data_IF_348386398480
#
_entry.id   IF_348386398480
#
_cell.length_a   1.000
_cell.length_b   1.000
_cell.length_c   1.000
_cell.angle_alpha   90.00
_cell.angle_beta   90.00
_cell.angle_gamma   90.00
#
_symmetry.space_group_name_H-M   'P 1'
#
loop_
_entity.id
_entity.type
_entity.pdbx_description
1 polymer ?
#
# COMPACT_ATOMS: atom_id res chain seq x y z
N UNK A 1 5.22 -16.23 -12.11
CA UNK A 1 5.27 -15.12 -11.52
C UNK A 1 4.78 -15.26 -10.04
N UNK A 2 3.39 -16.25 -10.04
CA UNK A 2 2.71 -16.84 -9.28
C UNK A 2 3.88 -17.47 -8.06
N UNK A 3 4.89 -18.20 -8.72
CA UNK A 3 6.53 -18.37 -8.10
C UNK A 3 7.23 -17.56 -7.29
N UNK A 4 7.21 -16.49 -8.22
CA UNK A 4 8.37 -15.64 -7.49
C UNK A 4 7.35 -14.96 -6.09
N UNK A 5 5.95 -14.83 -6.34
CA UNK A 5 5.43 -14.40 -5.09
C UNK A 5 5.15 -15.51 -3.50
N UNK A 6 5.19 -16.94 -4.53
CA UNK A 6 5.00 -18.13 -3.60
C UNK A 6 6.05 -18.21 -2.18
N UNK A 7 5.09 -18.43 -1.34
CA UNK A 7 6.25 -18.84 0.36
C UNK A 7 6.70 -17.40 0.43
N UNK A 8 6.88 -15.85 0.35
CA UNK A 8 7.43 -15.14 0.39
C UNK A 8 6.05 -14.33 1.11
N UNK A 9 6.95 -13.66 2.31
CA UNK A 9 6.63 -12.45 3.09
C UNK A 9 6.39 -11.26 2.25
N UNK A 10 5.67 -10.11 2.53
CA UNK A 10 5.74 -8.75 2.90
C UNK A 10 5.61 -8.27 4.18
N UNK A 11 6.31 -6.79 4.29
CA UNK A 11 5.77 -6.09 5.47
C UNK A 11 5.24 -4.94 5.63
N UNK A 12 4.06 -4.75 6.29
CA UNK A 12 2.93 -4.22 6.57
C UNK A 12 3.92 -2.74 7.19
N UNK A 13 3.00 -1.54 7.74
CA UNK A 13 4.20 -0.68 8.28
C UNK A 13 4.04 -0.85 9.97
N UNK A 14 2.64 -1.75 10.39
CA UNK A 14 2.54 -1.82 11.85
C UNK A 14 3.71 -2.69 12.32
N UNK A 15 4.42 -3.28 11.66
CA UNK A 15 5.57 -3.77 11.63
C UNK A 15 6.54 -2.90 12.38
N UNK A 16 6.96 -1.83 11.95
CA UNK A 16 7.48 -0.67 12.19
C UNK A 16 7.24 0.26 13.41
N UNK A 17 6.03 0.32 13.75
CA UNK A 17 5.16 1.46 14.78
C UNK A 17 5.76 1.04 16.35
N UNK A 18 5.65 -0.80 16.51
CA UNK A 18 5.55 -1.17 17.45
C UNK A 18 7.01 -0.96 18.53
N UNK A 19 8.21 -0.35 17.79
CA UNK A 19 9.44 -0.36 18.38
C UNK A 19 9.94 1.60 18.97
N UNK A 20 8.96 1.55 18.69
CA UNK A 20 9.39 3.30 19.28
C UNK A 20 8.86 3.27 21.31
N UNK A 21 8.52 2.87 21.78
CA UNK A 21 8.57 2.76 23.38
C UNK A 21 9.59 2.69 24.05
N UNK A 22 10.63 3.03 23.83
CA UNK A 22 12.07 3.45 24.96
C UNK A 22 11.87 4.90 25.78
N UNK A 23 11.20 4.03 27.07
CA UNK A 23 10.78 5.45 28.12
C UNK A 23 12.30 6.08 28.58
N UNK A 24 12.00 6.73 28.17
CA UNK A 24 13.50 8.06 28.51
C UNK A 24 13.29 7.90 29.53
N UNK A 25 14.27 7.41 30.88
CA UNK A 25 14.50 7.10 32.07
C UNK A 25 15.31 8.72 32.52
N UNK A 26 14.51 9.38 32.89
CA UNK A 26 14.51 10.54 33.33
C UNK A 26 15.47 10.07 35.02
N UNK A 27 16.56 10.30 34.66
CA UNK A 27 17.83 10.18 35.92
C UNK A 27 17.93 11.47 36.33
N UNK A 28 17.06 11.88 37.05
CA UNK A 28 17.57 13.05 37.91
C UNK A 28 17.45 12.65 39.73
N UNK A 29 18.35 12.04 39.99
CA UNK A 29 18.46 11.53 41.44
C UNK A 29 19.75 12.47 42.46
N UNK A 30 19.90 13.35 42.83
CA UNK A 30 20.93 14.36 43.63
C UNK A 30 20.80 14.06 45.22
N UNK A 31 21.39 12.79 45.57
CA UNK A 31 21.35 12.70 46.85
C UNK A 31 22.15 11.36 47.81
N UNK A 32 23.03 11.63 47.76
CA UNK A 32 23.68 11.16 48.85
C UNK A 32 23.75 9.80 49.67
N UNK A 33 24.51 9.13 50.37
CA UNK A 33 25.83 9.25 50.45
C UNK A 33 26.34 7.48 51.30
N UNK A 34 27.01 6.97 51.19
CA UNK A 34 28.32 6.44 52.44
C UNK A 34 27.62 4.65 52.01
N UNK A 35 29.10 3.65 52.02
CA UNK A 35 29.51 2.64 52.81
C UNK A 35 28.78 1.72 53.43
N UNK A 36 28.93 0.02 53.35
CA UNK A 36 30.34 -0.66 53.58
C UNK A 36 30.06 -1.97 53.15
N UNK A 37 30.97 -2.68 52.33
CA UNK A 37 31.31 -4.38 53.21
C UNK A 37 29.70 -5.23 52.76
N UNK A 38 30.21 -6.85 52.55
CA UNK A 38 31.10 -7.29 52.06
C UNK A 38 30.69 -8.89 51.68
N UNK A 39 31.58 -9.67 51.39
CA UNK A 39 31.04 -11.05 51.62
C UNK A 39 30.49 -12.06 50.07
N UNK A 40 31.01 -12.86 49.97
CA UNK A 40 30.36 -14.00 48.79
C UNK A 40 30.03 -15.38 49.45
N UNK A 41 28.89 -15.95 49.30
CA UNK A 41 29.14 -17.21 49.30
C UNK A 41 28.18 -17.97 48.13
N UNK A 42 28.75 -19.40 48.05
CA UNK A 42 28.37 -20.18 47.21
C UNK A 42 27.28 -21.04 47.14
N UNK A 43 26.54 -21.79 45.60
CA UNK A 43 26.15 -23.06 46.18
C UNK A 43 24.57 -23.31 45.96
N UNK A 44 23.60 -24.24 45.02
CA UNK A 44 24.20 -25.73 44.45
C UNK A 44 23.08 -25.75 44.08
N UNK A 45 22.50 -26.42 42.78
CA UNK A 45 21.47 -27.02 42.38
C UNK A 45 20.40 -28.01 42.91
N UNK A 46 19.47 -28.17 42.58
CA UNK A 46 18.83 -28.91 41.57
C UNK A 46 17.01 -28.29 41.35
N UNK A 47 16.75 -29.55 40.09
CA UNK A 47 15.29 -29.91 39.66
C UNK A 47 14.05 -29.48 40.28
N UNK A 48 13.31 -29.34 38.85
CA UNK A 48 11.96 -29.15 38.94
C UNK A 48 10.86 -30.24 38.90
N UNK A 49 10.01 -30.83 38.33
CA UNK A 49 8.91 -29.77 37.55
C UNK A 49 7.33 -29.58 38.48
N UNK A 50 6.51 -29.12 37.48
CA UNK A 50 4.92 -29.28 37.47
C UNK A 50 4.50 -27.76 37.45
N UNK A 51 3.79 -27.91 36.34
CA UNK A 51 2.46 -27.21 35.96
C UNK A 51 1.56 -25.98 36.77
N UNK A 52 1.28 -24.78 35.90
CA UNK A 52 0.45 -24.74 35.44
C UNK A 52 -0.05 -23.47 34.83
N UNK A 53 -1.42 -23.52 34.39
CA UNK A 53 -1.85 -22.72 32.78
C UNK A 53 -2.17 -21.15 33.03
N UNK A 54 -1.85 -20.55 31.74
CA UNK A 54 -2.98 -19.28 31.47
C UNK A 54 -2.55 -18.21 32.21
N UNK A 55 -1.77 -17.48 31.18
CA UNK A 55 -1.53 -15.74 31.17
C UNK A 55 -1.65 -16.05 29.79
N UNK A 56 -2.31 -15.78 28.56
CA UNK A 56 -2.72 -15.01 27.53
C UNK A 56 -2.52 -13.84 27.53
N UNK A 57 -1.65 -13.42 27.48
CA UNK A 57 -0.83 -11.90 27.66
C UNK A 57 -1.00 -11.98 25.95
N UNK A 58 -2.08 -11.36 25.58
CA UNK A 58 -1.74 -10.72 23.88
C UNK A 58 -0.63 -9.80 23.17
N UNK A 59 -0.09 -10.83 22.93
CA UNK A 59 1.43 -10.30 21.57
C UNK A 59 0.83 -9.69 20.60
N UNK A 60 0.89 -8.70 20.44
CA UNK A 60 0.47 -7.71 19.05
C UNK A 60 1.17 -8.17 18.50
N UNK A 61 1.57 -8.87 17.62
CA UNK A 61 2.74 -9.58 16.53
C UNK A 61 2.70 -8.72 15.30
N UNK A 62 3.37 -7.62 15.16
CA UNK A 62 3.67 -7.22 13.79
C UNK A 62 4.00 -7.86 12.54
N UNK A 63 2.76 -7.78 11.73
CA UNK A 63 2.08 -8.60 10.37
C UNK A 63 2.60 -8.72 9.61
N UNK A 64 3.65 -9.92 9.32
CA UNK A 64 4.14 -10.33 8.52
C UNK A 64 3.01 -10.66 7.46
N UNK A 65 2.82 -10.56 7.09
CA UNK A 65 1.67 -11.24 5.57
C UNK A 65 2.13 -12.15 4.66
N UNK A 66 1.45 -12.77 3.98
CA UNK A 66 1.69 -13.74 2.98
C UNK A 66 1.41 -12.73 1.29
N UNK A 67 2.83 -12.95 1.03
CA UNK A 67 2.22 -12.15 -0.67
C UNK A 67 1.92 -12.52 -1.38
N UNK A 68 1.72 -13.71 -1.62
CA UNK A 68 0.52 -13.77 -2.83
C UNK A 68 -0.70 -13.04 -2.48
N UNK A 69 -1.74 -13.81 -1.19
CA UNK A 69 -2.69 -13.47 -0.82
C UNK A 69 -2.96 -11.92 -0.64
N UNK A 70 -2.08 -11.79 -0.16
CA UNK A 70 -2.25 -9.74 -0.47
C UNK A 70 -2.24 -8.71 -1.19
N UNK A 71 -1.81 -9.82 -2.64
CA UNK A 71 -1.61 -9.49 -4.24
C UNK A 71 -2.48 -9.56 -4.78
N UNK A 72 -3.34 -10.48 -4.32
CA UNK A 72 -4.06 -11.44 -5.55
C UNK A 72 -5.47 -11.30 -6.28
N UNK A 73 -5.99 -10.83 -7.32
CA UNK A 73 -6.76 -10.23 -8.26
C UNK A 73 -6.71 -8.99 -8.13
N UNK A 74 -5.42 -8.46 -7.40
CA UNK A 74 -4.97 -6.43 -7.78
C UNK A 74 -4.41 -5.94 -9.15
N UNK A 75 -4.60 -4.89 -9.36
CA UNK A 75 -3.04 -4.27 -10.14
C UNK A 75 -2.07 -3.61 -9.11
N UNK A 76 -0.75 -4.07 -9.18
CA UNK A 76 0.28 -4.06 -8.14
C UNK A 76 1.02 -3.07 -8.94
N UNK A 77 2.05 -2.12 -7.85
CA UNK A 77 2.97 -1.41 -8.39
C UNK A 77 3.75 -1.44 -7.15
N UNK A 78 5.02 -2.05 -7.90
CA UNK A 78 6.44 -2.41 -7.69
C UNK A 78 6.67 -0.78 -8.08
N UNK A 79 6.94 -0.40 -6.35
CA UNK A 79 7.86 0.70 -6.24
C UNK A 79 9.38 0.74 -5.53
N UNK A 80 9.79 1.31 -6.57
CA UNK A 80 11.62 1.26 -6.71
C UNK A 80 12.41 2.68 -6.10
N UNK A 81 12.46 2.48 -4.43
CA UNK A 81 12.93 3.71 -4.04
C UNK A 81 13.81 4.00 -2.66
N UNK A 82 14.09 4.73 -2.54
CA UNK A 82 15.06 5.18 -1.18
C UNK A 82 14.92 6.58 -0.67
N UNK A 83 15.37 6.58 0.91
CA UNK A 83 15.26 7.79 1.45
C UNK A 83 15.28 9.18 1.33
N UNK A 84 17.33 8.88 0.96
CA UNK A 84 18.34 9.07 0.51
C UNK A 84 18.44 9.96 -0.96
N UNK A 85 17.37 9.41 -1.71
CA UNK A 85 17.02 10.08 -3.02
C UNK A 85 15.66 11.13 -2.81
N UNK A 86 16.23 12.38 -3.03
CA UNK A 86 15.37 13.68 -3.05
C UNK A 86 14.18 13.09 -3.63
N UNK A 87 14.43 13.26 -5.47
CA UNK A 87 12.51 13.03 -6.06
C UNK A 87 12.21 11.51 -6.28
N UNK A 88 12.75 10.83 -5.13
CA UNK A 88 11.99 9.42 -4.50
C UNK A 88 11.04 10.24 -3.31
N UNK A 89 11.03 11.12 -2.74
CA UNK A 89 10.61 11.63 -1.48
C UNK A 89 9.25 12.64 -2.63
N UNK A 90 9.23 13.28 -2.81
CA UNK A 90 8.36 13.66 -3.89
C UNK A 90 7.29 12.97 -4.53
N UNK A 91 7.63 11.58 -5.15
CA UNK A 91 6.95 11.40 -6.06
C UNK A 91 6.55 10.18 -4.81
N UNK A 92 7.28 9.51 -3.63
CA UNK A 92 5.99 8.94 -2.44
C UNK A 92 4.95 9.88 -1.93
N UNK A 93 4.94 11.57 -1.73
CA UNK A 93 3.80 12.30 -1.43
C UNK A 93 2.57 11.67 -2.37
N UNK A 94 2.99 12.13 -3.82
CA UNK A 94 1.96 12.06 -4.81
C UNK A 94 1.29 10.55 -5.01
N UNK A 95 2.09 9.43 -4.34
CA UNK A 95 1.68 8.00 -4.79
C UNK A 95 0.86 7.51 -3.78
N UNK A 96 1.45 8.04 -2.08
CA UNK A 96 0.71 8.11 -0.88
C UNK A 96 -0.71 8.74 -1.16
N UNK A 97 -1.55 10.09 -2.08
CA UNK A 97 -2.53 10.40 -1.83
C UNK A 97 -3.02 9.92 -2.75
N UNK A 98 -2.30 9.27 -4.01
CA UNK A 98 -3.24 8.48 -5.06
C UNK A 98 -3.28 7.24 -4.60
N UNK A 99 -3.15 6.50 -4.02
CA UNK A 99 -2.99 4.97 -3.14
C UNK A 99 -4.44 5.18 -1.99
N UNK A 100 -4.30 6.39 -1.48
CA UNK A 100 -5.15 6.31 -0.29
C UNK A 100 -6.70 6.73 -1.01
N UNK A 101 -6.70 7.34 -1.90
CA UNK A 101 -7.62 7.55 -2.37
C UNK A 101 -8.42 6.05 -3.36
N UNK A 102 -7.90 5.71 -3.68
CA UNK A 102 -7.75 4.81 -3.97
C UNK A 102 -8.00 3.47 -3.23
N UNK A 103 -7.18 3.58 -2.44
CA UNK A 103 -8.04 2.31 -1.12
C UNK A 103 -9.32 2.93 -0.51
N UNK A 104 -10.28 4.11 -0.52
CA UNK A 104 -11.20 4.47 0.15
C UNK A 104 -12.22 4.31 -1.09
N UNK A 105 -11.67 3.97 -2.44
CA UNK A 105 -13.10 3.66 -3.46
C UNK A 105 -13.01 1.61 -3.36
N UNK A 106 -12.63 1.59 -2.53
CA UNK A 106 -12.14 -0.19 -2.16
C UNK A 106 -11.49 -0.60 -4.01
N UNK A 107 -11.04 0.34 -4.22
CA UNK A 107 -10.59 -0.20 -5.92
C UNK A 107 -9.11 -1.40 -5.72
N UNK A 108 -9.27 -2.28 -6.40
CA UNK A 108 -8.22 -3.81 -6.22
C UNK A 108 -6.75 -3.34 -6.73
N UNK A 109 -6.16 -1.98 -5.92
CA UNK A 109 -4.60 -1.62 -5.95
C UNK A 109 -3.68 -1.90 -5.06
N UNK A 110 -3.09 -2.36 -4.99
CA UNK A 110 -1.43 -2.71 -4.13
C UNK A 110 -0.08 -2.04 -4.46
N UNK A 111 0.09 -1.67 -3.51
CA UNK A 111 1.82 -0.83 -3.85
C UNK A 111 2.71 -2.27 -2.90
N UNK A 112 4.01 -2.43 -3.72
CA UNK A 112 4.85 -3.13 -2.93
C UNK A 112 6.36 -2.39 -2.88
N UNK A 113 6.60 -1.75 -2.10
CA UNK A 113 7.84 -1.08 -1.96
C UNK A 113 9.23 -1.98 -2.07
N UNK A 114 10.17 -1.86 -2.70
CA UNK A 114 11.14 -2.21 -2.86
C UNK A 114 12.54 -1.04 -2.68
N UNK A 115 13.03 -1.42 -1.33
CA UNK A 115 14.21 -0.78 -1.30
C UNK A 115 15.41 -0.78 -1.65
N UNK A 116 16.00 0.13 -2.24
CA UNK A 116 17.18 0.49 -2.32
C UNK A 116 18.07 1.57 -1.59
N UNK A 117 17.66 1.21 -0.29
CA UNK A 117 18.59 1.51 1.00
C UNK A 117 19.35 1.23 1.31
N UNK A 118 20.67 1.57 1.85
CA UNK A 118 21.67 1.09 2.46
C UNK A 118 21.89 0.47 3.99
N UNK A 119 20.87 1.14 4.48
CA UNK A 119 20.77 0.83 5.80
C UNK A 119 19.03 0.50 6.01
N UNK A 120 19.02 -0.61 6.91
CA UNK A 120 17.41 -1.09 7.72
C UNK A 120 16.57 -0.05 8.27
N UNK A 121 17.80 1.11 9.17
CA UNK A 121 16.81 1.98 9.78
C UNK A 121 16.35 3.36 8.66
N UNK A 122 17.32 3.27 7.76
CA UNK A 122 16.78 4.52 6.53
C UNK A 122 15.23 4.34 6.11
N UNK A 123 15.87 2.84 5.41
CA UNK A 123 14.84 2.52 4.93
C UNK A 123 13.29 2.37 5.91
N UNK A 124 13.43 1.77 7.18
CA UNK A 124 12.05 1.56 8.48
C UNK A 124 11.56 3.10 8.22
N UNK A 125 12.41 4.14 8.47
CA UNK A 125 12.35 5.68 8.49
C UNK A 125 11.58 6.37 7.70
N UNK A 126 11.80 5.77 6.47
CA UNK A 126 11.22 6.30 4.92
C UNK A 126 10.10 5.30 4.60
N UNK A 127 9.93 4.28 5.02
CA UNK A 127 8.85 3.52 5.00
C UNK A 127 7.51 3.43 5.90
N UNK A 128 7.70 4.11 7.18
CA UNK A 128 6.95 4.53 8.15
C UNK A 128 6.41 6.03 8.43
N UNK A 129 7.18 6.88 7.88
CA UNK A 129 6.99 8.04 8.07
C UNK A 129 6.33 9.17 6.67
N UNK A 130 6.89 8.52 5.62
CA UNK A 130 6.21 9.30 4.49
C UNK A 130 5.54 8.25 3.46
N UNK A 131 5.26 6.91 3.48
CA UNK A 131 4.72 6.57 2.96
C UNK A 131 3.00 6.27 3.18
N UNK A 132 2.26 5.61 2.23
CA UNK A 132 0.65 5.12 2.57
C UNK A 132 0.92 3.96 3.19
N UNK A 133 0.05 3.13 3.86
CA UNK A 133 -0.28 1.77 4.61
C UNK A 133 -0.69 1.10 3.55
N UNK A 134 0.76 0.61 2.10
CA UNK A 134 1.55 -0.51 1.62
C UNK A 134 2.12 -1.08 1.83
N UNK A 135 2.56 -2.42 1.41
CA UNK A 135 3.16 -3.50 1.95
C UNK A 135 4.81 -3.01 1.54
N UNK A 136 5.61 -3.39 1.88
CA UNK A 136 6.72 -3.81 1.94
C UNK A 136 7.61 -4.37 1.55
N UNK A 137 8.49 -5.04 0.91
CA UNK A 137 9.80 -6.06 0.69
C UNK A 137 10.26 -6.39 1.76
N UNK A 138 10.94 -7.51 2.40
CA UNK A 138 11.66 -7.39 3.49
C UNK A 138 13.55 -6.78 2.86
N UNK A 139 14.02 -6.41 4.16
CA UNK A 139 15.32 -5.56 3.75
C UNK A 139 15.81 -6.69 3.31
N UNK A 140 17.00 -6.03 2.21
CA UNK A 140 17.97 -7.37 1.83
C UNK A 140 17.05 -8.38 1.41
N UNK A 141 16.36 -9.12 0.98
CA UNK A 141 16.02 -9.85 0.42
C UNK A 141 16.25 -10.25 -1.19
N UNK A 142 16.58 -11.45 -1.27
CA UNK A 142 17.59 -12.27 -2.78
C UNK A 142 16.54 -11.45 -3.83
N UNK A 143 15.49 -11.46 -3.50
CA UNK A 143 14.02 -11.08 -4.92
C UNK A 143 14.53 -9.52 -5.37
N UNK A 144 15.15 -8.85 -4.68
CA UNK A 144 14.94 -7.16 -5.09
C UNK A 144 15.76 -7.06 -6.10
N UNK A 145 17.25 -8.10 -5.73
CA UNK A 145 18.01 -8.08 -7.36
C UNK A 145 17.70 -8.30 -7.97
N UNK A 146 16.89 -9.84 -8.16
CA UNK A 146 15.98 -10.51 -9.30
C UNK A 146 14.79 -9.66 -10.01
N UNK A 147 14.12 -8.62 -9.17
CA UNK A 147 13.49 -7.34 -9.69
C UNK A 147 14.16 -6.53 -10.67
N UNK A 148 15.00 -5.48 -9.89
CA UNK A 148 15.98 -5.26 -9.98
C UNK A 148 16.36 -5.23 -11.83
N UNK A 149 16.75 -6.33 -11.61
CA UNK A 149 17.65 -7.09 -12.93
C UNK A 149 16.20 -7.37 -13.78
N UNK A 150 15.14 -7.81 -13.57
CA UNK A 150 14.10 -8.26 -14.78
C UNK A 150 13.72 -6.76 -15.67
N UNK A 151 13.32 -6.12 -14.57
CA UNK A 151 12.77 -4.29 -14.80
C UNK A 151 13.58 -3.38 -15.17
N UNK A 152 14.71 -3.82 -15.57
CA UNK A 152 15.97 -3.16 -15.78
C UNK A 152 16.38 -1.89 -15.09
N UNK A 153 16.27 -1.95 -13.55
CA UNK A 153 15.78 -0.99 -12.72
C UNK A 153 17.07 -0.21 -13.06
N UNK A 154 17.20 1.54 -13.86
CA UNK A 154 18.38 2.18 -14.15
C UNK A 154 18.41 3.41 -12.97
N UNK A 155 17.29 4.02 -12.89
CA UNK A 155 17.14 5.16 -11.35
C UNK A 155 15.90 5.06 -10.78
N UNK A 156 15.90 5.90 -9.59
CA UNK A 156 14.85 6.05 -9.36
C UNK A 156 14.13 7.51 -9.01
N UNK A 157 13.22 7.54 -8.62
CA UNK A 157 11.99 6.80 -8.64
C UNK A 157 11.16 5.68 -9.67
N UNK A 158 11.39 4.36 -9.20
CA UNK A 158 10.85 3.76 -10.71
C UNK A 158 9.21 2.91 -10.00
N UNK A 159 8.04 3.01 -10.61
CA UNK A 159 6.85 2.37 -10.87
C UNK A 159 6.65 1.65 -12.09
N UNK A 160 6.76 -0.01 -11.36
CA UNK A 160 6.28 -0.53 -12.64
C UNK A 160 5.11 -1.17 -12.00
N UNK A 161 3.86 -0.82 -12.77
CA UNK A 161 2.46 -1.65 -12.74
C UNK A 161 2.49 -3.04 -13.24
N UNK A 162 1.93 -4.12 -12.81
CA UNK A 162 1.94 -5.42 -13.12
C UNK A 162 0.57 -5.83 -12.66
N UNK A 163 0.46 -6.76 -13.31
CA UNK A 163 -0.72 -7.81 -12.58
C UNK A 163 -0.17 -9.03 -11.49
N UNK A 164 -1.20 -9.10 -10.52
CA UNK A 164 -0.37 -10.34 -9.50
C UNK A 164 -0.12 -11.72 -10.14
N UNK A 165 -0.34 -12.24 -11.66
CA UNK A 165 0.27 -13.40 -11.98
C UNK A 165 1.86 -12.47 -13.34
N UNK A 166 2.26 -11.44 -12.34
CA UNK A 166 3.43 -10.66 -13.14
C UNK A 166 3.36 -10.06 -14.49
N UNK A 167 1.92 -10.17 -15.60
CA UNK A 167 2.22 -9.11 -16.43
C UNK A 167 2.25 -7.97 -16.51
N UNK A 168 3.23 -7.23 -17.12
CA UNK A 168 3.57 -6.29 -17.37
C UNK A 168 2.45 -4.75 -17.66
N UNK A 169 1.81 -4.40 -17.05
CA UNK A 169 0.74 -3.06 -17.49
C UNK A 169 1.04 -2.19 -18.10
N UNK A 170 2.13 -1.52 -17.26
CA UNK A 170 2.73 0.12 -18.01
C UNK A 170 4.47 -0.29 -17.01
N UNK A 171 5.12 0.32 -17.70
CA UNK A 171 6.88 0.45 -16.98
C UNK A 171 6.39 2.11 -16.47
N UNK A 172 5.58 2.85 -16.82
CA UNK A 172 5.56 4.22 -16.95
C UNK A 172 4.99 4.48 -15.88
N UNK A 173 4.54 3.88 -15.07
CA UNK A 173 3.85 3.95 -13.90
C UNK A 173 3.82 5.05 -13.00
N UNK A 174 5.10 5.57 -12.78
CA UNK A 174 5.30 7.26 -12.29
C UNK A 174 4.57 8.41 -12.90
N UNK A 175 5.23 8.22 -14.07
CA UNK A 175 4.75 9.25 -15.30
C UNK A 175 2.92 9.58 -15.26
N UNK A 176 2.60 8.10 -15.49
CA UNK A 176 1.47 8.33 -15.42
C UNK A 176 0.26 8.65 -14.09
N UNK A 177 1.13 8.74 -13.15
CA UNK A 177 0.80 9.19 -11.86
C UNK A 177 1.00 10.37 -12.04
N UNK A 178 1.95 11.41 -12.16
CA UNK A 178 2.17 12.49 -12.67
C UNK A 178 1.43 13.02 -13.33
N UNK A 179 1.19 12.90 -14.74
CA UNK A 179 0.65 13.42 -15.57
C UNK A 179 -1.21 13.25 -15.60
N UNK A 180 -1.88 12.17 -14.65
CA UNK A 180 -3.22 11.99 -14.87
C UNK A 180 -3.72 12.00 -13.35
N UNK A 181 -2.74 11.74 -12.58
CA UNK A 181 -3.61 11.31 -11.11
C UNK A 181 -3.64 10.06 -10.79
N UNK A 182 -5.08 9.98 -9.96
CA UNK A 182 -5.72 8.85 -10.34
C UNK A 182 -6.53 8.37 -11.58
N UNK A 183 -6.61 9.21 -12.21
CA UNK A 183 -7.27 8.89 -13.62
C UNK A 183 -6.60 7.74 -14.12
N UNK A 184 -5.48 7.53 -14.22
CA UNK A 184 -4.57 6.78 -14.92
C UNK A 184 -4.87 5.34 -14.63
N UNK A 185 -5.50 5.16 -13.23
CA UNK A 185 -5.76 3.43 -12.50
C UNK A 185 -7.00 2.80 -13.64
N UNK A 186 -7.66 4.16 -14.43
CA UNK A 186 -9.02 3.37 -15.25
C UNK A 186 -8.39 2.42 -16.33
N UNK A 187 -7.25 3.21 -16.99
CA UNK A 187 -6.16 2.47 -18.00
C UNK A 187 -5.90 1.28 -18.03
N UNK A 188 -5.87 1.10 -16.61
CA UNK A 188 -4.76 -0.02 -15.77
C UNK A 188 -5.50 -1.45 -15.67
N UNK A 189 -6.78 -1.08 -14.85
CA UNK A 189 -7.82 -1.94 -14.68
C UNK A 189 -8.25 -2.10 -16.08
N UNK A 190 -8.05 -1.76 -17.18
CA UNK A 190 -8.76 -1.93 -17.94
C UNK A 190 -8.07 -3.36 -19.39
N UNK A 191 -6.44 -2.38 -19.18
CA UNK A 191 -5.42 -3.69 -19.35
C UNK A 191 -5.25 -4.93 -18.59
N UNK A 192 -5.77 -4.63 -17.29
CA UNK A 192 -5.48 -5.91 -16.04
C UNK A 192 -6.95 -6.87 -16.57
N UNK A 193 -7.55 -6.37 -17.58
CA UNK A 193 -8.60 -7.22 -17.77
C UNK A 193 -10.16 -7.17 -16.25
N UNK A 194 -9.76 -6.09 -15.23
CA UNK A 194 -10.21 -6.93 -13.80
C UNK A 194 -11.27 -5.10 -13.65
N UNK A 195 -12.57 -5.57 -13.37
CA UNK A 195 -13.60 -4.36 -13.20
C UNK A 195 -13.20 -3.90 -11.61
N UNK A 196 -13.28 -2.52 -11.88
CA UNK A 196 -13.37 -1.72 -10.02
C UNK A 196 -14.58 -2.43 -9.85
N UNK A 197 -14.39 -3.18 -8.65
CA UNK A 197 -15.59 -3.45 -7.61
C UNK A 197 -16.47 -1.70 -7.37
N UNK A 198 -18.01 -2.28 -7.95
CA UNK A 198 -18.70 -0.96 -8.18
C UNK A 198 -19.08 -0.80 -6.43
N UNK A 199 -19.48 0.35 -6.10
CA UNK A 199 -20.36 0.91 -4.41
C UNK A 199 -21.07 -0.53 -4.34
N UNK A 200 -21.75 -1.30 -3.69
CA UNK A 200 -23.03 -2.22 -2.87
C UNK A 200 -24.55 -1.63 -3.59
N UNK A 201 -24.78 -1.48 -4.92
CA UNK A 201 -26.51 -1.53 -4.60
C UNK A 201 -27.40 -2.66 -3.86
N UNK A 202 -27.87 -1.90 -2.42
CA UNK A 202 -28.73 -2.75 -2.05
C UNK A 202 -29.71 -3.42 -2.42
N UNK A 203 -29.63 -5.01 -2.53
CA UNK A 203 -30.75 -6.04 -3.03
C UNK A 203 -31.99 -6.06 -2.53
N UNK A 204 -32.83 -4.99 -2.68
CA UNK A 204 -34.02 -5.42 -2.15
C UNK A 204 -34.99 -6.31 -3.06
N UNK A 205 -35.23 -7.53 -2.98
CA UNK A 205 -36.13 -8.09 -3.69
C UNK A 205 -37.37 -7.97 -4.08
N UNK A 206 -38.14 -8.04 -5.61
CA UNK A 206 -39.08 -8.16 -5.90
C UNK A 206 -39.22 -9.19 -7.06
N UNK A 207 -40.22 -10.18 -7.10
CA UNK A 207 -40.46 -10.99 -8.44
C UNK A 207 -40.90 -10.66 -9.58
N UNK A 208 -40.42 -10.81 -10.40
CA UNK A 208 -41.21 -11.08 -11.97
C UNK A 208 -42.33 -10.33 -12.29
N UNK A 209 -42.01 -9.59 -13.85
CA UNK A 209 -42.27 -9.69 -14.85
C UNK A 209 -41.53 -9.13 -16.26
N UNK A 210 -41.68 -9.41 -17.23
CA UNK A 210 -41.43 -9.10 -18.97
C UNK A 210 -41.69 -7.70 -19.27
N UNK A 211 -40.55 -7.46 -20.19
CA UNK A 211 -40.45 -6.48 -20.94
C UNK A 211 -40.67 -5.16 -20.38
N UNK A 212 -39.48 -4.30 -20.86
CA UNK A 212 -39.46 -3.14 -21.58
C UNK A 212 -38.03 -2.53 -21.89
N UNK A 213 -37.49 -3.29 -23.19
CA UNK A 213 -36.69 -2.37 -23.98
C UNK A 213 -36.92 -1.82 -24.58
N UNK A 214 -37.73 -0.25 -24.40
CA UNK A 214 -38.14 0.73 -25.41
C UNK A 214 -38.34 1.84 -24.60
N UNK A 215 -37.45 2.58 -23.57
CA UNK A 215 -38.12 4.24 -23.01
C UNK A 215 -36.80 4.39 -22.53
N UNK A 216 -35.41 4.13 -23.03
CA UNK A 216 -34.24 4.87 -22.86
C UNK A 216 -33.77 6.13 -23.61
N UNK A 217 -34.47 5.52 -25.21
CA UNK A 217 -33.92 6.10 -26.30
C UNK A 217 -34.63 7.15 -26.64
N UNK A 218 -35.51 7.59 -26.09
CA UNK A 218 -36.39 8.35 -26.65
C UNK A 218 -36.20 9.92 -26.10
N UNK A 219 -35.39 10.22 -25.09
CA UNK A 219 -35.42 11.34 -23.69
C UNK A 219 -33.83 12.34 -24.65
N UNK A 220 -32.82 11.31 -25.12
CA UNK A 220 -31.54 12.07 -25.69
C UNK A 220 -31.86 12.88 -27.24
N UNK A 221 -32.74 12.37 -27.51
CA UNK A 221 -33.09 13.07 -29.17
C UNK A 221 -33.85 14.69 -28.84
N UNK A 222 -34.28 14.68 -27.79
CA UNK A 222 -35.50 15.74 -27.42
C UNK A 222 -34.31 17.35 -27.11
N UNK A 223 -33.40 16.75 -26.42
CA UNK A 223 -32.58 17.95 -25.94
C UNK A 223 -31.60 18.81 -27.24
N UNK A 224 -31.35 17.66 -27.74
CA UNK A 224 -30.00 18.38 -29.12
C UNK A 224 -31.07 19.18 -29.74
N UNK A 225 -32.60 19.31 -29.89
CA UNK A 225 -33.10 20.06 -30.77
C UNK A 225 -33.51 21.14 -30.37
N UNK A 226 -33.37 21.47 -28.88
CA UNK A 226 -33.68 22.70 -28.15
C UNK A 226 -32.40 23.84 -27.76
N UNK A 227 -31.29 22.80 -27.95
CA UNK A 227 -30.27 23.93 -27.59
C UNK A 227 -29.54 24.52 -28.91
N UNK A 228 -30.31 24.19 -30.22
CA UNK A 228 -29.22 24.26 -31.80
C UNK A 228 -30.91 25.53 -31.99
N UNK A 229 -31.46 25.98 -31.66
CA UNK A 229 -32.02 27.32 -32.06
C UNK A 229 -32.43 28.44 -31.59
N UNK A 230 -31.47 28.66 -30.06
CA UNK A 230 -30.72 29.73 -29.39
C UNK A 230 -29.88 30.66 -30.18
N UNK A 231 -28.77 30.07 -30.68
CA UNK A 231 -27.74 30.28 -30.80
C UNK A 231 -27.50 31.25 -32.30
N UNK A 232 -28.88 31.80 -33.21
CA UNK A 232 -28.78 31.89 -34.07
C UNK A 232 -29.34 33.79 -33.70
N UNK A 233 -30.05 34.21 -33.00
CA UNK A 233 -30.33 35.51 -33.22
C UNK A 233 -29.78 36.83 -32.33
N UNK A 234 -28.09 36.51 -32.48
CA UNK A 234 -26.93 37.74 -31.67
C UNK A 234 -26.30 37.75 -32.70
N UNK A 235 -26.32 37.82 -34.08
CA UNK A 235 -25.57 38.53 -35.12
C UNK A 235 -26.60 39.52 -35.91
N UNK A 236 -26.88 41.20 -35.31
CA UNK A 236 -26.98 42.01 -36.47
C UNK A 236 -26.71 42.93 -35.87
N UNK A 237 -25.37 43.59 -36.48
CA UNK A 237 -25.05 45.03 -36.56
C UNK A 237 -26.18 45.85 -36.43
N UNK A 238 -25.39 47.16 -34.99
CA UNK A 238 -25.51 48.35 -35.37
C UNK A 238 -24.48 48.70 -35.20
#
# INVERSE_FOLDING_TARGET
MEEIWKDKIFWTQEKFREKEIVPMKSDNDFGQTNNVKEICVSESQTTGPEDEEAGDTGEGKAEEVDAFKSIENKVIGLYFAADWCIPCQEFTFLLKQTYEELKERASPFEVVFISFDKKIDDMKTFFSEKHGDWLSMPYKDPLVDVLKSKYEIKAIPKLIIIRDNGTIITEKGRKDIQDKGIICFRGWLQKANLSAAKPSEQTLSDNGKQDETKLVEKSIEKEKTVSFKENVSSITIE
#
